data_IF_555648258629
#
_entry.id   IF_555648258629
#
_cell.length_a   1.000
_cell.length_b   1.000
_cell.length_c   1.000
_cell.angle_alpha   90.00
_cell.angle_beta   90.00
_cell.angle_gamma   90.00
#
_symmetry.space_group_name_H-M   'P 1'
#
loop_
_entity.id
_entity.type
_entity.pdbx_description
1 polymer ?
#
# COMPACT_ATOMS: atom_id res chain seq x y z
N UNK A 1 8.44 4.45 0.62
CA UNK A 1 9.72 5.15 0.48
C UNK A 1 9.86 5.66 -1.04
N UNK A 2 9.56 6.67 -0.98
CA UNK A 2 9.79 7.64 -2.63
C UNK A 2 11.24 7.29 -2.81
N UNK A 3 11.38 6.44 -3.96
CA UNK A 3 12.51 6.82 -4.46
C UNK A 3 12.24 7.44 -6.22
N UNK A 4 12.57 8.45 -6.23
CA UNK A 4 12.58 9.20 -7.02
C UNK A 4 14.05 8.54 -8.06
N UNK A 5 13.80 8.02 -9.32
CA UNK A 5 14.37 7.57 -10.16
C UNK A 5 14.53 8.23 -11.33
N UNK A 6 14.99 9.34 -11.00
CA UNK A 6 15.46 10.42 -12.36
C UNK A 6 16.66 9.72 -12.86
N UNK A 7 15.98 8.72 -14.09
CA UNK A 7 17.23 8.03 -15.33
C UNK A 7 18.05 9.09 -16.35
N UNK A 8 19.01 9.47 -15.23
CA UNK A 8 19.68 10.82 -16.15
C UNK A 8 21.03 8.97 -17.22
N UNK A 9 20.85 9.80 -18.61
CA UNK A 9 21.89 8.98 -19.29
C UNK A 9 23.17 7.94 -19.17
N UNK A 10 23.37 7.00 -19.56
CA UNK A 10 24.53 5.83 -19.66
C UNK A 10 25.19 6.51 -20.39
N UNK A 11 26.61 6.58 -19.58
CA UNK A 11 27.97 6.92 -20.03
C UNK A 11 28.98 5.64 -19.14
N UNK A 12 30.02 4.95 -19.73
CA UNK A 12 30.91 4.02 -19.49
C UNK A 12 31.81 4.51 -18.84
N UNK A 13 32.88 4.12 -17.79
CA UNK A 13 34.09 3.85 -17.57
C UNK A 13 34.32 3.33 -16.47
N UNK A 14 34.88 1.96 -16.77
CA UNK A 14 35.84 1.56 -15.48
C UNK A 14 35.82 1.51 -13.93
N UNK A 15 35.55 0.04 -13.48
CA UNK A 15 36.56 -0.85 -12.83
C UNK A 15 36.94 0.12 -11.10
N UNK A 16 36.28 -1.19 -9.99
CA UNK A 16 37.02 -1.47 -9.21
C UNK A 16 36.14 -1.65 -8.14
N UNK A 17 35.77 -3.15 -8.17
CA UNK A 17 35.76 -3.81 -6.89
C UNK A 17 36.79 -4.19 -6.12
N UNK A 18 37.21 -4.56 -4.72
CA UNK A 18 36.15 -5.30 -3.87
C UNK A 18 36.16 -4.70 -2.03
N UNK A 19 35.53 -5.25 -1.48
CA UNK A 19 35.01 -5.89 -0.51
C UNK A 19 34.92 -5.07 1.11
N UNK A 20 33.78 -5.49 1.65
CA UNK A 20 33.85 -5.58 2.81
C UNK A 20 33.64 -4.35 4.09
N UNK A 21 32.36 -4.70 4.75
CA UNK A 21 32.54 -4.17 6.26
C UNK A 21 31.01 -4.64 6.71
N UNK A 22 30.47 -5.71 6.69
CA UNK A 22 29.19 -5.95 7.85
C UNK A 22 29.49 -5.46 9.12
N UNK A 23 28.77 -4.85 10.21
CA UNK A 23 29.19 -5.06 11.53
C UNK A 23 27.88 -4.12 12.23
N UNK A 24 27.06 -4.71 12.65
CA UNK A 24 26.10 -4.03 13.90
C UNK A 24 25.39 -5.01 14.42
N UNK A 25 25.36 -5.08 15.17
CA UNK A 25 24.71 -6.09 16.37
C UNK A 25 23.29 -6.43 16.48
N UNK A 26 22.76 -6.67 16.73
CA UNK A 26 21.21 -6.68 17.67
C UNK A 26 21.24 -8.08 18.02
N UNK A 27 21.31 -7.91 19.19
CA UNK A 27 20.59 -8.45 20.29
C UNK A 27 19.55 -9.46 20.46
N UNK A 28 19.89 -10.80 20.76
CA UNK A 28 19.58 -12.09 21.44
C UNK A 28 18.28 -11.62 22.19
N UNK A 29 17.01 -12.07 21.78
CA UNK A 29 15.65 -12.40 22.88
C UNK A 29 14.83 -13.55 22.53
N UNK A 30 15.59 -15.02 23.29
CA UNK A 30 14.89 -16.18 23.39
C UNK A 30 13.39 -16.20 23.58
N UNK A 31 12.65 -16.96 22.98
CA UNK A 31 11.35 -17.12 22.87
C UNK A 31 11.34 -18.65 22.98
N UNK A 32 11.88 -19.38 23.73
CA UNK A 32 11.66 -21.40 23.76
C UNK A 32 10.40 -21.49 23.69
N UNK A 33 9.81 -22.17 22.79
CA UNK A 33 8.72 -22.72 22.09
C UNK A 33 8.53 -24.09 23.11
N UNK A 34 7.25 -23.74 23.81
CA UNK A 34 7.13 -25.14 24.82
C UNK A 34 6.24 -26.01 23.78
N UNK A 35 6.25 -27.40 24.59
CA UNK A 35 6.01 -28.21 23.31
C UNK A 35 5.00 -28.98 23.95
N UNK A 36 3.62 -28.94 23.28
CA UNK A 36 2.06 -28.75 23.57
C UNK A 36 2.46 -30.75 24.11
N UNK A 37 2.01 -30.78 24.84
CA UNK A 37 2.04 -32.27 24.90
C UNK A 37 0.50 -32.93 25.09
N UNK A 38 0.09 -33.60 24.10
CA UNK A 38 -0.86 -33.85 23.44
C UNK A 38 -1.34 -34.96 24.93
N UNK A 39 -2.44 -34.98 25.76
CA UNK A 39 -2.66 -35.93 26.57
C UNK A 39 -3.99 -36.05 26.01
N UNK A 40 -4.00 -37.85 25.76
CA UNK A 40 -4.95 -38.25 25.47
C UNK A 40 -6.06 -38.47 26.35
N UNK A 41 -7.76 -37.84 26.05
CA UNK A 41 -8.23 -37.99 26.50
C UNK A 41 -9.14 -39.14 26.34
N UNK A 42 -9.21 -40.16 26.97
CA UNK A 42 -9.74 -41.29 26.69
C UNK A 42 -11.16 -40.47 27.20
N UNK A 43 -12.68 -40.55 26.19
CA UNK A 43 -13.68 -40.55 26.80
C UNK A 43 -14.85 -41.57 26.51
N UNK A 44 -14.80 -42.16 27.81
CA UNK A 44 -15.69 -43.24 27.59
C UNK A 44 -17.05 -43.09 27.86
N UNK A 45 -17.95 -43.23 26.97
CA UNK A 45 -19.33 -43.29 26.62
C UNK A 45 -20.09 -43.13 28.37
N UNK A 46 -21.63 -42.81 28.27
CA UNK A 46 -22.60 -43.99 27.92
C UNK A 46 -23.67 -43.32 27.58
N UNK A 47 -24.16 -44.30 26.79
CA UNK A 47 -25.86 -44.49 26.10
C UNK A 47 -26.74 -44.18 27.27
N UNK A 48 -27.65 -43.04 27.08
CA UNK A 48 -28.67 -43.41 27.66
C UNK A 48 -29.74 -42.85 26.56
N UNK A 49 -31.16 -43.58 26.40
CA UNK A 49 -32.17 -43.42 25.19
C UNK A 49 -32.75 -42.46 26.37
N UNK A 50 -33.88 -41.72 25.68
CA UNK A 50 -35.18 -41.52 25.86
C UNK A 50 -35.94 -41.44 27.35
N UNK A 51 -36.32 -39.61 27.25
CA UNK A 51 -37.80 -39.35 27.61
C UNK A 51 -38.08 -37.69 27.02
N UNK A 52 -39.24 -37.60 26.53
CA UNK A 52 -39.90 -36.38 25.86
C UNK A 52 -40.63 -35.56 27.73
N UNK A 53 -40.67 -34.37 27.92
CA UNK A 53 -42.11 -34.00 28.07
C UNK A 53 -41.57 -32.89 29.52
N UNK A 54 -42.15 -31.62 29.20
CA UNK A 54 -42.74 -30.22 29.80
C UNK A 54 -41.85 -30.38 30.96
N UNK A 55 -41.00 -29.30 31.24
CA UNK A 55 -41.17 -28.03 32.49
C UNK A 55 -41.03 -26.80 31.88
N UNK A 56 -41.62 -25.55 32.36
CA UNK A 56 -41.05 -24.58 32.37
C UNK A 56 -40.35 -23.56 33.27
N UNK A 57 -39.33 -23.31 32.86
CA UNK A 57 -38.43 -22.07 33.47
C UNK A 57 -37.91 -20.96 32.74
N UNK A 58 -38.55 -19.84 32.86
CA UNK A 58 -38.55 -18.64 32.85
C UNK A 58 -37.06 -17.95 33.20
N UNK A 59 -36.44 -17.91 32.32
CA UNK A 59 -35.19 -16.75 32.30
C UNK A 59 -35.58 -16.09 31.38
N UNK A 60 -36.59 -14.67 31.97
CA UNK A 60 -36.61 -13.43 31.38
C UNK A 60 -35.55 -12.93 30.77
N UNK A 61 -34.53 -12.87 29.62
CA UNK A 61 -33.52 -12.80 29.01
C UNK A 61 -33.84 -11.03 28.57
N UNK A 62 -32.77 -10.48 29.44
CA UNK A 62 -33.05 -8.80 29.36
C UNK A 62 -31.22 -8.69 28.18
N UNK A 63 -32.47 -8.91 27.44
CA UNK A 63 -32.07 -8.90 25.75
C UNK A 63 -31.26 -6.89 25.56
N UNK A 64 -30.02 -6.87 25.79
CA UNK A 64 -29.71 -5.81 25.96
C UNK A 64 -29.11 -5.55 24.31
N UNK A 65 -30.09 -4.68 23.76
CA UNK A 65 -29.92 -4.28 22.50
C UNK A 65 -29.02 -3.47 22.43
N UNK A 66 -27.70 -3.87 21.81
CA UNK A 66 -26.65 -2.88 21.61
C UNK A 66 -26.90 -2.40 19.94
N UNK A 67 -27.29 -1.58 20.17
CA UNK A 67 -27.46 -0.35 18.89
C UNK A 67 -26.24 -0.14 18.34
N UNK A 68 -25.57 -1.00 17.27
CA UNK A 68 -24.48 -0.29 16.93
C UNK A 68 -25.19 0.65 16.12
N UNK A 69 -24.43 1.96 15.91
CA UNK A 69 -25.03 3.28 15.09
C UNK A 69 -24.27 2.29 13.95
N UNK A 70 -23.85 2.37 12.88
CA UNK A 70 -22.79 2.51 11.67
C UNK A 70 -21.96 3.44 12.02
N UNK A 71 -21.01 3.43 12.11
CA UNK A 71 -19.96 5.03 11.75
C UNK A 71 -20.08 4.68 10.47
N UNK A 72 -20.39 5.84 10.00
CA UNK A 72 -19.74 6.16 8.73
C UNK A 72 -18.66 6.72 8.60
N UNK A 73 -17.27 5.87 7.96
CA UNK A 73 -16.49 6.32 7.88
C UNK A 73 -16.34 7.05 6.97
N UNK A 74 -17.02 8.23 6.96
CA UNK A 74 -16.61 8.96 5.83
C UNK A 74 -14.93 8.70 5.08
N UNK A 75 -14.92 8.58 3.80
CA UNK A 75 -13.86 7.44 2.83
C UNK A 75 -13.07 8.93 2.94
N UNK A 76 -12.06 9.19 3.44
CA UNK A 76 -10.99 10.31 3.96
C UNK A 76 -10.41 10.35 2.22
N UNK A 77 -10.91 11.74 1.34
CA UNK A 77 -10.49 11.70 0.03
C UNK A 77 -8.92 12.77 0.35
N UNK A 78 -8.21 12.44 -0.43
CA UNK A 78 -6.90 13.09 -0.35
C UNK A 78 -6.58 13.84 -1.83
N UNK A 79 -5.82 14.68 -1.71
CA UNK A 79 -5.37 15.12 -3.35
C UNK A 79 -3.42 15.33 -3.15
N UNK A 80 -3.72 15.23 -4.31
CA UNK A 80 -1.68 14.79 -4.83
C UNK A 80 -1.34 15.90 -5.34
N UNK A 81 -0.56 17.36 -5.54
CA UNK A 81 0.27 17.98 -5.99
C UNK A 81 1.53 17.28 -6.39
N UNK A 82 1.97 17.17 -7.79
CA UNK A 82 3.54 16.64 -8.02
C UNK A 82 4.34 17.78 -8.62
N UNK A 83 5.26 18.34 -8.40
CA UNK A 83 5.80 19.76 -8.84
C UNK A 83 7.32 19.15 -9.24
N UNK A 84 7.98 19.54 -10.15
CA UNK A 84 9.26 19.27 -10.86
C UNK A 84 10.38 19.66 -9.36
N UNK A 85 11.07 18.96 -8.81
CA UNK A 85 12.11 18.99 -7.82
C UNK A 85 12.90 20.13 -8.14
N UNK A 86 13.39 20.05 -10.00
CA UNK A 86 13.76 21.29 -9.79
C UNK A 86 13.87 22.17 -11.22
N UNK A 87 14.42 23.34 -11.44
CA UNK A 87 14.03 23.70 -13.00
C UNK A 87 13.89 23.14 -14.13
N UNK A 88 12.75 23.27 -15.18
CA UNK A 88 13.08 22.64 -16.25
C UNK A 88 13.62 23.52 -17.10
N UNK A 89 14.41 22.46 -18.20
CA UNK A 89 15.13 23.29 -18.94
C UNK A 89 14.15 24.06 -20.05
N UNK A 90 13.30 23.26 -20.26
CA UNK A 90 12.58 24.68 -21.38
C UNK A 90 10.84 24.39 -21.19
N UNK A 91 10.33 25.47 -21.85
CA UNK A 91 8.83 25.33 -21.69
C UNK A 91 8.54 24.72 -22.28
N UNK A 92 8.56 23.88 -23.21
CA UNK A 92 8.44 22.90 -24.51
C UNK A 92 7.75 21.61 -24.33
N UNK A 93 6.96 21.37 -25.19
CA UNK A 93 5.91 19.91 -24.83
C UNK A 93 5.21 20.07 -23.85
N UNK A 94 5.84 18.71 -23.08
CA UNK A 94 4.82 18.26 -22.02
C UNK A 94 5.02 17.99 -20.85
N UNK A 95 4.60 18.03 -19.42
CA UNK A 95 5.39 17.67 -18.18
C UNK A 95 4.22 16.49 -18.14
N UNK A 96 4.47 15.52 -17.59
CA UNK A 96 3.72 14.29 -17.46
C UNK A 96 4.11 13.61 -16.25
N UNK A 97 2.89 13.02 -15.75
CA UNK A 97 2.93 12.48 -14.53
C UNK A 97 1.80 11.19 -14.64
N UNK A 98 2.36 10.25 -14.12
CA UNK A 98 1.32 8.80 -14.32
C UNK A 98 1.08 8.92 -12.46
N UNK A 99 -0.01 8.00 -12.01
CA UNK A 99 -0.22 7.36 -10.33
C UNK A 99 -0.41 6.44 -10.42
N UNK A 100 -0.22 5.14 -9.44
CA UNK A 100 -0.07 3.98 -9.35
C UNK A 100 -0.70 3.53 -8.55
N UNK A 101 -1.74 2.79 -7.95
CA UNK A 101 -1.75 2.18 -6.67
C UNK A 101 -1.49 0.85 -6.64
N UNK A 102 -0.36 0.26 -7.56
CA UNK A 102 -0.03 -0.82 -7.39
C UNK A 102 1.07 -0.74 -8.16
N UNK A 103 2.29 -2.07 -7.50
CA UNK A 103 3.42 -2.21 -8.51
C UNK A 103 3.35 -2.18 -10.50
N UNK A 104 2.03 -3.36 -10.23
CA UNK A 104 2.17 -3.79 -11.87
C UNK A 104 2.27 -2.79 -12.70
N UNK A 105 2.67 -2.97 -13.78
CA UNK A 105 3.39 -1.67 -14.95
C UNK A 105 3.68 -0.75 -14.69
N UNK A 106 4.23 -0.40 -13.33
CA UNK A 106 4.84 0.92 -13.03
C UNK A 106 6.18 1.03 -13.64
N UNK A 107 6.93 2.23 -14.28
CA UNK A 107 6.36 3.08 -14.56
C UNK A 107 5.92 3.25 -16.01
N UNK A 108 6.12 2.27 -16.66
CA UNK A 108 5.84 2.57 -18.36
C UNK A 108 4.69 1.87 -18.88
N UNK A 109 3.81 0.95 -18.51
CA UNK A 109 2.55 0.87 -18.70
C UNK A 109 1.75 1.69 -18.24
N UNK A 110 1.63 2.80 -18.95
CA UNK A 110 0.72 3.93 -18.24
C UNK A 110 -1.00 4.06 -18.50
N UNK A 111 -1.11 2.78 -19.36
CA UNK A 111 -2.13 2.27 -19.36
C UNK A 111 -2.89 1.26 -18.10
N UNK A 112 -1.89 1.00 -17.58
CA UNK A 112 -2.10 0.12 -15.95
C UNK A 112 -1.95 1.36 -14.82
N UNK A 113 -2.00 2.42 -15.02
CA UNK A 113 -2.19 3.76 -14.08
C UNK A 113 -3.00 3.91 -13.35
N UNK A 114 -3.42 4.19 -12.46
CA UNK A 114 -4.89 4.99 -11.81
C UNK A 114 -5.40 6.00 -12.38
N UNK A 115 -4.19 7.00 -12.67
CA UNK A 115 -4.61 7.95 -13.56
C UNK A 115 -3.46 8.67 -13.96
N UNK A 116 -3.21 9.71 -14.96
CA UNK A 116 -2.29 10.63 -15.56
C UNK A 116 -3.01 11.90 -15.54
N UNK A 117 -2.02 12.58 -15.39
CA UNK A 117 -2.29 14.29 -15.93
C UNK A 117 -0.95 14.86 -16.48
N UNK A 118 -1.23 15.59 -17.79
CA UNK A 118 -0.24 15.89 -18.56
C UNK A 118 -0.36 17.50 -18.52
N UNK A 119 0.97 18.62 -18.48
CA UNK A 119 0.64 19.91 -18.21
C UNK A 119 1.74 20.72 -19.04
N UNK A 120 1.27 21.43 -19.45
CA UNK A 120 2.41 22.50 -20.16
C UNK A 120 3.14 22.97 -19.52
N UNK A 121 4.43 23.00 -19.17
CA UNK A 121 5.65 24.32 -18.61
C UNK A 121 5.37 25.62 -18.32
N UNK A 122 5.42 26.38 -17.93
CA UNK A 122 5.66 27.66 -17.48
C UNK A 122 6.01 27.97 -16.89
N UNK A 123 7.15 29.00 -17.10
CA UNK A 123 7.96 29.73 -15.92
C UNK A 123 8.81 28.45 -15.83
N UNK A 124 9.48 27.57 -16.79
CA UNK A 124 10.37 26.59 -16.49
C UNK A 124 9.81 25.50 -15.07
N UNK A 125 8.50 25.22 -14.95
CA UNK A 125 8.10 24.98 -13.65
C UNK A 125 6.29 24.18 -14.50
N UNK A 126 6.27 23.16 -13.54
CA UNK A 126 4.71 22.07 -14.09
C UNK A 126 4.51 21.50 -12.59
N UNK A 127 2.99 21.62 -12.24
CA UNK A 127 2.27 20.66 -11.23
C UNK A 127 1.19 19.90 -11.76
N UNK A 128 1.55 18.41 -11.56
CA UNK A 128 0.02 17.41 -11.69
C UNK A 128 -0.64 17.35 -10.60
N UNK A 129 -1.89 17.54 -10.73
CA UNK A 129 -2.80 17.06 -9.60
C UNK A 129 -4.04 16.12 -9.90
N UNK A 130 -3.98 15.35 -8.82
CA UNK A 130 -4.27 14.00 -8.60
C UNK A 130 -5.73 14.74 -7.59
N UNK A 131 -6.73 14.39 -7.83
CA UNK A 131 -8.17 14.83 -6.15
C UNK A 131 -8.99 13.27 -6.03
N UNK A 132 -9.39 13.37 -5.46
CA UNK A 132 -10.43 12.46 -4.96
C UNK A 132 -9.88 10.83 -4.94
N UNK A 133 -8.43 10.78 -4.31
CA UNK A 133 -7.66 9.84 -3.79
C UNK A 133 -8.26 9.12 -2.34
N UNK A 134 -8.72 8.01 -2.53
CA UNK A 134 -8.29 7.00 -1.04
C UNK A 134 -6.92 7.02 -0.28
N UNK A 135 -7.33 7.36 0.97
CA UNK A 135 -5.94 7.16 1.60
C UNK A 135 -5.27 5.69 1.10
N UNK A 136 -3.66 5.51 0.76
CA UNK A 136 -2.95 4.19 0.28
C UNK A 136 -2.15 4.92 -0.27
N UNK A 137 -0.98 4.00 -0.17
CA UNK A 137 0.15 4.21 -0.39
C UNK A 137 -0.07 3.97 -2.43
N UNK A 138 1.35 5.35 -2.90
CA UNK A 138 0.82 5.32 -4.77
C UNK A 138 2.17 5.68 -4.97
N UNK A 139 2.94 4.96 -6.15
CA UNK A 139 4.01 5.28 -6.68
C UNK A 139 3.76 6.18 -7.86
N UNK A 140 4.35 7.71 -8.33
CA UNK A 140 4.22 8.33 -9.31
C UNK A 140 5.38 8.34 -10.06
N UNK A 141 5.22 8.20 -11.48
CA UNK A 141 6.50 8.79 -12.61
C UNK A 141 6.24 10.01 -12.79
N UNK A 142 7.20 11.03 -13.14
CA UNK A 142 6.83 12.23 -13.64
C UNK A 142 7.86 12.32 -15.04
N UNK A 143 7.48 12.57 -16.16
CA UNK A 143 8.49 12.93 -17.36
C UNK A 143 7.99 14.33 -18.08
N UNK A 144 9.39 14.79 -18.42
CA UNK A 144 9.61 16.14 -19.21
C UNK A 144 9.66 15.95 -20.70
N UNK A 145 8.50 15.99 -21.33
CA UNK A 145 8.56 15.37 -22.91
C UNK A 145 8.49 16.59 -23.62
N UNK A 146 9.68 17.42 -23.71
CA UNK A 146 10.25 18.41 -24.15
C UNK A 146 9.86 18.36 -26.10
N UNK A 147 9.84 17.37 -26.87
CA UNK A 147 9.92 17.28 -28.09
C UNK A 147 8.16 16.77 -28.32
N UNK A 148 7.64 16.30 -27.28
CA UNK A 148 6.37 16.06 -27.23
C UNK A 148 5.81 15.07 -28.44
N UNK A 149 7.08 13.72 -28.34
CA UNK A 149 6.85 12.43 -29.25
C UNK A 149 5.97 10.99 -28.66
N UNK A 150 5.94 11.57 -27.35
CA UNK A 150 5.05 10.48 -26.70
C UNK A 150 6.32 9.02 -26.01
N UNK A 151 7.73 9.69 -26.05
CA UNK A 151 8.34 8.56 -25.73
C UNK A 151 8.79 8.91 -24.56
#
# INVERSE_FOLDING_TARGET
MVRVNQQDGHDDTSGKRPQAACLGMLSTSSVAAQPIELRSIEREGPRREFAPMKQLLVFSALTLSFAATPSDRQAQRVSLSVTNATTLRSNDGSFRCALWSHSRGFPMQVNRARAHDSRRPRSRSATCRFSDLPPGRYAVSVLHDENNNQR
#
